data_IF_673454972721
#
_entry.id   IF_673454972721
#
_cell.length_a   1.000
_cell.length_b   1.000
_cell.length_c   1.000
_cell.angle_alpha   90.00
_cell.angle_beta   90.00
_cell.angle_gamma   90.00
#
_symmetry.space_group_name_H-M   'P 1'
#
loop_
_entity.id
_entity.type
_entity.pdbx_description
1 polymer ?
#
# COMPACT_ATOMS: atom_id res chain seq x y z
N UNK A 1 3.45 13.63 5.41
CA UNK A 1 4.99 14.15 4.91
C UNK A 1 5.99 13.02 4.11
N UNK A 2 5.12 12.09 3.86
CA UNK A 2 6.13 11.26 2.83
C UNK A 2 5.45 10.42 2.82
N UNK A 3 5.63 10.05 1.21
CA UNK A 3 4.87 8.80 0.61
C UNK A 3 6.05 7.80 0.17
N UNK A 4 6.12 5.91 0.51
CA UNK A 4 7.53 5.40 0.51
C UNK A 4 6.42 4.32 -0.48
N UNK A 5 7.20 3.87 -1.83
CA UNK A 5 6.67 3.07 -2.27
C UNK A 5 8.39 1.99 -2.42
N UNK A 6 8.27 0.61 -1.37
CA UNK A 6 9.57 0.01 -1.91
C UNK A 6 9.10 -1.57 -2.16
N UNK A 7 10.00 -1.17 -3.78
CA UNK A 7 9.81 -2.79 -4.41
C UNK A 7 10.58 -3.36 -3.96
N UNK A 8 9.69 -5.05 -3.96
CA UNK A 8 10.22 -6.26 -3.72
C UNK A 8 11.47 -6.97 -4.32
N UNK A 9 12.86 -6.64 -2.93
CA UNK A 9 14.08 -6.91 -3.23
C UNK A 9 14.26 -8.29 -3.04
N UNK A 10 14.32 -8.28 -1.89
CA UNK A 10 14.01 -9.65 -0.89
C UNK A 10 13.01 -9.88 0.09
N UNK A 11 11.95 -10.71 -0.92
CA UNK A 11 10.93 -10.99 -0.28
C UNK A 11 10.83 -12.80 -0.15
N UNK A 12 10.95 -13.39 0.89
CA UNK A 12 10.99 -15.07 1.25
C UNK A 12 9.83 -15.54 0.87
N UNK A 13 9.85 -16.59 0.67
CA UNK A 13 8.50 -17.41 0.66
C UNK A 13 8.58 -18.35 1.69
N UNK A 14 7.22 -17.96 2.19
CA UNK A 14 7.28 -18.85 4.01
C UNK A 14 6.40 -20.10 3.55
N UNK A 15 6.43 -20.70 4.57
CA UNK A 15 5.17 -22.11 4.93
C UNK A 15 3.93 -22.10 5.57
N UNK A 16 3.36 -20.95 5.91
CA UNK A 16 2.10 -20.81 6.48
C UNK A 16 1.49 -19.59 5.45
N UNK A 17 2.25 -18.16 6.05
CA UNK A 17 2.15 -16.71 5.68
C UNK A 17 3.33 -16.33 5.09
N UNK A 18 3.14 -15.38 3.81
CA UNK A 18 4.19 -14.37 3.08
C UNK A 18 3.35 -13.44 2.82
N UNK A 19 4.37 -12.31 2.09
CA UNK A 19 4.02 -10.84 1.58
C UNK A 19 2.97 -11.44 0.25
N UNK A 20 3.84 -12.59 -0.36
CA UNK A 20 2.93 -12.89 -2.15
C UNK A 20 1.75 -13.41 -1.37
N UNK A 21 1.75 -14.27 -0.54
CA UNK A 21 0.05 -15.07 -0.35
C UNK A 21 -0.87 -14.00 0.00
N UNK A 22 -0.43 -12.91 0.81
CA UNK A 22 -1.29 -11.33 1.33
C UNK A 22 -2.09 -11.25 0.13
N UNK A 23 -1.18 -10.94 -0.74
CA UNK A 23 -1.83 -10.05 -2.48
C UNK A 23 -1.85 -11.29 -3.23
N UNK A 24 -1.94 -12.60 -2.79
CA UNK A 24 -2.40 -13.21 -3.75
C UNK A 24 -1.34 -13.01 -5.39
N UNK A 25 -0.17 -12.62 -5.26
CA UNK A 25 0.64 -12.56 -6.30
C UNK A 25 0.96 -13.79 -7.30
N UNK A 26 0.89 -13.50 -8.37
CA UNK A 26 1.50 -14.32 -9.34
C UNK A 26 2.60 -14.74 -9.89
N UNK A 27 3.35 -15.28 -10.84
CA UNK A 27 4.17 -16.20 -11.02
C UNK A 27 5.18 -14.85 -11.59
N UNK A 28 4.32 -13.80 -12.14
CA UNK A 28 5.08 -12.54 -13.19
C UNK A 28 5.22 -11.67 -12.58
N UNK A 29 4.61 -11.32 -11.04
CA UNK A 29 4.12 -10.72 -10.09
C UNK A 29 5.12 -10.45 -9.26
N UNK A 30 5.56 -8.85 -8.56
CA UNK A 30 6.22 -9.01 -7.32
C UNK A 30 5.64 -7.79 -6.13
N UNK A 31 6.23 -7.88 -4.91
CA UNK A 31 5.50 -7.43 -3.96
C UNK A 31 5.90 -5.52 -4.15
N UNK A 32 5.31 -4.76 -4.22
CA UNK A 32 5.20 -3.88 -3.41
C UNK A 32 4.77 -3.64 -2.46
N UNK A 33 5.22 -2.70 -1.50
CA UNK A 33 5.18 -2.26 -0.15
C UNK A 33 5.36 -1.00 0.17
N UNK A 34 4.10 -0.16 0.30
CA UNK A 34 3.56 0.80 0.60
C UNK A 34 3.28 1.74 1.97
N UNK A 35 3.64 3.09 1.77
CA UNK A 35 2.84 3.83 2.94
C UNK A 35 2.87 5.16 3.13
N UNK A 36 1.85 5.20 3.83
CA UNK A 36 1.74 7.24 3.46
C UNK A 36 1.84 7.37 4.88
N UNK A 37 2.64 8.08 5.39
CA UNK A 37 2.80 8.85 6.80
C UNK A 37 1.66 10.30 6.88
N UNK A 38 1.28 10.42 7.79
CA UNK A 38 0.34 11.10 8.02
C UNK A 38 0.46 12.00 9.82
N UNK A 39 0.30 13.06 9.70
CA UNK A 39 0.61 13.66 10.93
C UNK A 39 -0.41 13.16 12.08
N UNK A 40 -2.07 13.26 11.74
CA UNK A 40 -2.93 12.54 12.38
C UNK A 40 -3.40 11.89 11.63
N UNK A 41 -4.74 11.12 12.29
CA UNK A 41 -6.08 10.05 11.72
C UNK A 41 -6.94 11.24 11.22
N UNK A 42 -7.20 12.21 11.83
CA UNK A 42 -8.29 13.43 10.40
C UNK A 42 -7.81 13.85 10.09
N UNK A 43 -6.06 14.24 9.63
CA UNK A 43 -5.82 14.61 8.66
C UNK A 43 -5.72 13.25 7.35
N UNK A 44 -5.52 11.99 7.78
CA UNK A 44 -5.73 11.42 6.60
C UNK A 44 -7.22 11.02 6.25
N UNK A 45 -8.06 10.97 7.21
CA UNK A 45 -9.39 10.94 6.75
C UNK A 45 -9.82 12.15 5.80
N UNK A 46 -9.46 13.16 6.06
CA UNK A 46 -9.73 14.12 5.70
C UNK A 46 -9.21 14.28 4.16
N UNK A 47 -7.83 13.49 4.28
CA UNK A 47 -6.91 13.65 2.64
C UNK A 47 -7.30 12.48 1.56
N UNK A 48 -7.85 11.31 2.53
CA UNK A 48 -8.36 10.06 1.34
C UNK A 48 -9.52 10.59 0.81
N UNK A 49 -10.49 11.57 1.73
CA UNK A 49 -11.41 11.60 0.44
C UNK A 49 -11.46 12.94 -0.06
N UNK A 50 -10.32 13.57 -0.36
CA UNK A 50 -9.91 14.40 -1.65
C UNK A 50 -9.27 13.51 -2.60
N UNK A 51 -8.36 12.51 -2.13
CA UNK A 51 -7.63 11.75 -3.01
C UNK A 51 -8.79 10.88 -4.26
N UNK A 52 -9.60 10.43 -3.21
CA UNK A 52 -10.43 9.50 -3.97
C UNK A 52 -11.74 10.44 -4.95
N UNK A 53 -11.41 12.09 -4.52
CA UNK A 53 -12.61 12.56 -5.44
C UNK A 53 -11.59 13.34 -6.62
N UNK A 54 -10.58 13.27 -6.70
CA UNK A 54 -9.18 14.09 -7.56
C UNK A 54 -9.58 13.28 -9.28
N UNK A 55 -9.96 13.70 -10.06
CA UNK A 55 -9.73 13.14 -11.12
C UNK A 55 -8.27 12.72 -11.50
N UNK A 56 -7.26 13.25 -11.03
CA UNK A 56 -6.05 13.41 -11.52
C UNK A 56 -5.15 11.85 -10.58
N UNK A 57 -5.95 11.21 -10.44
CA UNK A 57 -5.82 10.27 -9.44
C UNK A 57 -6.50 8.76 -9.90
N UNK A 58 -7.27 9.12 -11.06
CA UNK A 58 -7.88 8.14 -11.73
C UNK A 58 -7.45 8.09 -12.90
N UNK A 59 -6.22 7.53 -13.17
CA UNK A 59 -5.56 6.99 -14.13
C UNK A 59 -6.20 5.94 -15.16
N UNK A 60 -6.49 5.57 -16.61
CA UNK A 60 -7.24 4.82 -17.20
C UNK A 60 -6.61 3.37 -16.64
N UNK A 61 -4.94 3.36 -16.45
CA UNK A 61 -4.06 2.29 -16.57
C UNK A 61 -3.81 2.26 -15.45
N UNK A 62 -4.04 0.83 -14.50
CA UNK A 62 -3.59 0.56 -13.30
C UNK A 62 -2.72 -0.63 -13.41
N UNK A 63 -0.99 -0.09 -12.88
CA UNK A 63 0.00 -1.31 -13.12
C UNK A 63 -0.23 -2.42 -12.50
N UNK A 64 -1.65 -2.74 -11.82
CA UNK A 64 -1.46 -4.18 -11.24
C UNK A 64 -2.89 -4.17 -10.51
N UNK A 65 -3.44 -5.19 -10.12
CA UNK A 65 -4.62 -5.59 -9.93
C UNK A 65 -4.95 -5.31 -8.65
N UNK A 66 -5.99 -4.25 -8.62
CA UNK A 66 -6.87 -3.42 -7.21
C UNK A 66 -7.53 -4.10 -6.61
N UNK A 67 -8.06 -5.32 -6.89
CA UNK A 67 -8.79 -6.80 -5.99
C UNK A 67 -8.22 -7.13 -4.78
N UNK A 68 -6.47 -7.63 -5.21
CA UNK A 68 -5.74 -7.89 -4.35
C UNK A 68 -5.07 -7.14 -3.54
N UNK A 69 -5.13 -5.70 -3.72
CA UNK A 69 -4.73 -4.52 -2.92
C UNK A 69 -5.11 -4.48 -1.23
N UNK A 70 -3.92 -5.03 -0.46
CA UNK A 70 -4.24 -4.98 0.92
C UNK A 70 -4.42 -3.74 1.59
N UNK A 71 -4.97 -2.58 2.34
CA UNK A 71 -4.98 -1.46 2.85
C UNK A 71 -5.30 -1.70 4.31
N UNK A 72 -4.60 -0.36 4.98
CA UNK A 72 -5.23 -0.30 6.86
C UNK A 72 -4.01 0.94 6.77
N UNK A 73 -4.59 1.20 8.28
CA UNK A 73 -3.74 2.40 8.87
C UNK A 73 -3.47 1.62 10.08
N UNK A 74 -2.54 1.97 10.22
CA UNK A 74 -1.73 1.70 11.96
C UNK A 74 -1.24 3.39 12.77
N UNK A 75 -1.44 2.86 14.02
CA UNK A 75 -1.03 4.01 15.05
C UNK A 75 0.28 4.09 15.58
N UNK A 76 1.31 4.87 14.89
CA UNK A 76 2.72 4.29 15.57
C UNK A 76 2.99 4.07 17.02
N UNK A 77 3.63 3.12 17.17
CA UNK A 77 3.46 2.79 18.62
C UNK A 77 5.02 3.15 19.31
N UNK A 78 5.79 3.17 17.74
CA UNK A 78 7.69 3.40 18.35
C UNK A 78 7.97 4.07 17.13
N UNK A 79 8.45 5.09 17.46
CA UNK A 79 9.08 6.39 16.51
C UNK A 79 10.08 6.84 16.50
N UNK A 80 11.43 6.48 15.88
CA UNK A 80 12.93 6.46 17.08
C UNK A 80 13.74 6.77 16.00
#
# INVERSE_FOLDING_TARGET
TRVIDGWGDNVPDGKVTDFKRAVKATSDETVVFSWIEWPSKAVRDQAWQKVFADPRMHAADTPYDAQRWVHGGFAPILDA
#
